data_IF_916182279650
#
_entry.id   IF_916182279650
#
_cell.length_a   1.000
_cell.length_b   1.000
_cell.length_c   1.000
_cell.angle_alpha   90.00
_cell.angle_beta   90.00
_cell.angle_gamma   90.00
#
_symmetry.space_group_name_H-M   'P 1'
#
loop_
_entity.id
_entity.type
_entity.pdbx_description
1 polymer ?
#
# COMPACT_ATOMS: atom_id res chain seq x y z
N UNK A 1 -2.87 9.55 -9.02
CA UNK A 1 -2.16 10.10 -9.76
C UNK A 1 -0.82 8.91 -9.86
N UNK A 2 -0.19 8.82 -8.55
CA UNK A 2 1.11 7.44 -8.59
C UNK A 2 0.70 6.23 -8.42
N UNK A 3 -0.27 6.09 -7.17
CA UNK A 3 -0.75 5.19 -7.34
C UNK A 3 -1.84 4.32 -8.53
N UNK A 4 -2.59 5.27 -9.13
CA UNK A 4 -3.30 4.59 -10.71
C UNK A 4 -2.47 4.50 -11.54
N UNK A 5 -0.92 4.99 -11.50
CA UNK A 5 0.22 4.57 -12.62
C UNK A 5 0.50 3.06 -12.09
N UNK A 6 1.01 2.87 -11.25
CA UNK A 6 1.36 1.25 -10.77
C UNK A 6 0.33 0.27 -11.09
N UNK A 7 -0.93 0.97 -10.46
CA UNK A 7 -2.18 -0.17 -10.83
C UNK A 7 -1.89 -0.39 -12.17
N UNK A 8 -2.12 0.40 -13.11
CA UNK A 8 -1.96 0.39 -14.66
C UNK A 8 -1.01 -0.37 -15.38
N UNK A 9 0.03 -0.30 -14.54
CA UNK A 9 1.66 -1.16 -14.79
C UNK A 9 1.71 -2.74 -14.17
N UNK A 10 0.87 -3.81 -14.54
CA UNK A 10 0.86 -4.99 -13.83
C UNK A 10 2.74 -5.48 -13.53
N UNK A 11 3.74 -4.63 -14.60
CA UNK A 11 5.24 -5.53 -14.15
C UNK A 11 5.88 -4.36 -13.84
N UNK A 12 5.25 -3.45 -13.07
CA UNK A 12 6.00 -2.63 -12.13
C UNK A 12 5.76 -2.82 -10.61
N UNK A 13 7.49 -3.34 -10.14
CA UNK A 13 7.72 -3.23 -9.02
C UNK A 13 8.05 -2.27 -8.09
N UNK A 14 7.61 -1.96 -6.90
CA UNK A 14 7.73 -1.13 -6.02
C UNK A 14 7.93 -1.40 -4.35
N UNK A 15 8.76 -0.99 -3.99
CA UNK A 15 9.40 -1.11 -2.29
C UNK A 15 7.95 -0.18 -1.31
N UNK A 16 7.88 -0.18 -0.69
CA UNK A 16 7.33 0.28 0.57
C UNK A 16 7.07 -0.01 1.46
N UNK A 17 6.35 0.71 2.68
CA UNK A 17 6.24 0.59 4.02
C UNK A 17 4.96 1.03 4.60
N UNK A 18 3.70 0.23 5.18
CA UNK A 18 3.07 0.54 6.14
C UNK A 18 3.06 1.05 7.67
N UNK A 19 3.09 1.87 8.22
CA UNK A 19 3.22 2.22 9.43
C UNK A 19 1.87 2.27 9.60
N UNK A 20 2.05 1.52 11.02
CA UNK A 20 0.62 1.33 11.60
C UNK A 20 0.53 2.22 12.79
N UNK A 21 -0.30 3.43 13.45
CA UNK A 21 0.04 4.15 14.74
C UNK A 21 -0.99 3.82 15.69
N UNK A 22 -0.88 3.39 16.71
CA UNK A 22 -2.04 3.54 17.83
C UNK A 22 -2.47 5.15 17.73
N UNK A 23 -3.77 5.10 18.10
CA UNK A 23 -4.79 6.04 18.09
C UNK A 23 -4.26 6.64 19.41
N UNK A 24 -4.05 6.29 20.59
CA UNK A 24 -3.58 6.36 21.87
C UNK A 24 -2.45 6.71 22.10
N UNK A 25 -1.21 6.86 21.04
CA UNK A 25 0.20 6.90 21.18
C UNK A 25 0.94 5.48 21.66
N UNK A 26 -0.08 4.46 21.75
CA UNK A 26 0.42 3.67 21.60
C UNK A 26 1.64 2.41 20.44
N UNK A 27 2.37 1.73 20.56
CA UNK A 27 3.77 1.09 19.71
C UNK A 27 3.19 1.02 18.36
N UNK A 28 4.21 1.42 17.68
CA UNK A 28 4.26 1.17 16.40
C UNK A 28 4.58 0.00 15.83
N UNK A 29 3.86 -0.33 14.98
CA UNK A 29 4.32 -1.60 13.92
C UNK A 29 4.71 -1.32 12.82
N UNK A 30 5.50 -1.42 11.96
CA UNK A 30 5.97 -1.40 10.33
C UNK A 30 6.05 -2.43 10.21
N UNK A 31 4.83 -2.62 8.38
CA UNK A 31 4.77 -3.77 7.61
C UNK A 31 5.89 -2.82 6.58
N UNK A 32 6.88 -3.70 6.14
CA UNK A 32 7.73 -3.25 4.60
C UNK A 32 7.36 -4.23 3.58
N UNK A 33 7.11 -3.84 2.72
CA UNK A 33 7.11 -5.00 1.18
C UNK A 33 8.42 -4.12 0.51
N UNK A 34 8.96 -5.43 -0.18
CA UNK A 34 9.87 -5.49 -1.14
C UNK A 34 9.57 -6.01 -2.83
N UNK A 35 10.01 -5.53 -3.76
CA UNK A 35 9.83 -5.79 -4.92
C UNK A 35 8.03 -6.31 -5.39
N UNK A 36 7.51 -5.21 -4.71
CA UNK A 36 5.84 -5.86 -4.57
C UNK A 36 5.14 -5.00 -5.87
N UNK A 37 4.11 -5.71 -6.42
CA UNK A 37 3.46 -5.57 -7.96
C UNK A 37 1.89 -5.24 -7.68
N UNK A 38 1.17 -4.56 -7.82
CA UNK A 38 -0.44 -4.56 -7.60
C UNK A 38 -1.00 -5.88 -7.94
N UNK A 39 -1.47 -6.49 -7.50
CA UNK A 39 -2.23 -7.78 -8.18
C UNK A 39 -4.20 -7.39 -8.77
N UNK A 40 -4.33 -6.20 -7.76
CA UNK A 40 -5.93 -6.22 -8.17
C UNK A 40 -6.38 -4.59 -7.31
N UNK A 41 -7.36 -4.29 -8.01
CA UNK A 41 -7.85 -2.94 -7.61
C UNK A 41 -9.44 -2.87 -7.44
N UNK A 42 -10.29 -2.29 -6.31
CA UNK A 42 -11.32 -1.73 -6.52
C UNK A 42 -11.66 -0.69 -5.82
N UNK A 43 -12.24 0.00 -6.89
CA UNK A 43 -13.24 1.55 -6.33
C UNK A 43 -14.37 1.13 -5.55
N UNK A 44 -15.06 1.74 -4.33
CA UNK A 44 -16.70 1.13 -4.27
C UNK A 44 -17.25 2.65 -4.09
N UNK A 45 -17.84 2.18 -4.59
CA UNK A 45 -19.07 3.95 -4.66
C UNK A 45 -20.20 3.71 -3.55
N UNK A 46 -20.53 4.49 -2.93
CA UNK A 46 -21.69 4.69 -1.95
C UNK A 46 -22.73 5.64 -2.42
N UNK A 47 -23.99 5.66 -1.96
CA UNK A 47 -24.71 6.46 -2.28
C UNK A 47 -24.46 7.95 -1.69
N UNK A 48 -23.68 8.49 -0.70
CA UNK A 48 -22.98 9.64 -0.44
C UNK A 48 -22.34 9.97 -0.97
N UNK A 49 -21.69 9.32 -2.13
CA UNK A 49 -20.22 9.85 -2.68
C UNK A 49 -21.15 10.51 -4.25
N UNK A 50 -21.37 11.52 -4.22
CA UNK A 50 -20.91 12.60 -5.12
C UNK A 50 -20.61 12.14 -6.73
N UNK A 51 -21.10 11.04 -7.34
CA UNK A 51 -19.67 10.64 -8.49
C UNK A 51 -18.52 10.23 -8.07
N UNK A 52 -18.44 9.95 -7.06
CA UNK A 52 -16.77 9.70 -6.24
C UNK A 52 -16.72 8.56 -5.82
N UNK A 53 -15.37 7.99 -5.81
CA UNK A 53 -15.14 6.45 -4.99
C UNK A 53 -15.00 7.19 -3.76
N UNK A 54 -15.96 6.14 -2.73
CA UNK A 54 -15.38 6.59 -1.25
C UNK A 54 -14.55 5.88 -0.58
N UNK A 55 -14.44 4.41 -1.32
CA UNK A 55 -12.99 3.66 -1.05
C UNK A 55 -12.60 3.19 -2.03
N UNK A 56 -11.08 2.91 -2.02
CA UNK A 56 -10.05 2.04 -2.76
C UNK A 56 -9.52 1.21 -2.09
N UNK A 57 -9.97 -0.48 -2.42
CA UNK A 57 -8.88 -1.47 -2.10
C UNK A 57 -7.87 -1.99 -2.88
N UNK A 58 -6.88 -2.05 -2.49
CA UNK A 58 -5.53 -2.95 -3.65
C UNK A 58 -4.91 -3.90 -2.99
N UNK A 59 -4.61 -4.85 -3.38
CA UNK A 59 -4.31 -6.16 -3.19
C UNK A 59 -2.99 -5.91 -3.91
N UNK A 60 -1.95 -5.89 -2.81
CA UNK A 60 -0.73 -6.52 -3.11
C UNK A 60 0.20 -7.58 -2.91
N UNK A 61 0.86 -7.73 -4.24
CA UNK A 61 1.73 -9.12 -3.52
C UNK A 61 3.35 -8.63 -3.93
N UNK A 62 4.21 -9.49 -2.96
CA UNK A 62 5.26 -8.83 -2.21
C UNK A 62 6.26 -10.07 -2.07
N UNK A 63 7.69 -10.25 -2.77
CA UNK A 63 8.35 -11.66 -2.50
C UNK A 63 8.66 -11.31 -1.26
N UNK A 64 9.42 -10.19 -0.56
CA UNK A 64 9.34 -9.90 0.95
C UNK A 64 8.88 -9.58 1.70
N UNK A 65 8.38 -9.41 2.53
CA UNK A 65 7.79 -8.57 4.02
C UNK A 65 8.31 -9.13 4.91
N UNK A 66 8.74 -7.64 5.31
CA UNK A 66 9.43 -7.38 7.12
C UNK A 66 8.57 -6.45 7.74
N UNK A 67 8.45 -6.98 8.75
CA UNK A 67 7.84 -6.59 10.36
C UNK A 67 8.30 -6.36 11.41
N UNK A 68 8.29 -5.13 11.74
CA UNK A 68 8.92 -4.59 12.71
C UNK A 68 10.84 -4.57 12.83
N UNK A 69 11.27 -5.01 11.51
CA UNK A 69 12.39 -4.57 11.34
C UNK A 69 12.81 -4.08 10.81
N UNK A 70 13.86 -3.23 11.44
CA UNK A 70 14.87 -1.99 10.64
C UNK A 70 14.69 -1.88 9.46
N UNK A 71 13.80 -1.41 8.29
CA UNK A 71 13.76 -1.73 6.89
C UNK A 71 14.79 -0.12 6.78
N UNK A 72 15.85 -0.36 6.60
CA UNK A 72 17.40 0.58 5.89
C UNK A 72 16.84 0.26 4.33
N UNK A 73 16.11 1.67 3.99
CA UNK A 73 15.66 1.52 2.30
C UNK A 73 17.13 2.82 2.18
N UNK A 74 18.05 2.89 2.24
CA UNK A 74 19.06 4.00 1.89
C UNK A 74 19.15 3.02 0.34
N UNK A 75 18.57 3.90 -0.58
CA UNK A 75 18.60 3.65 -2.21
C UNK A 75 19.55 2.91 -2.84
N UNK A 76 19.21 1.97 -3.77
CA UNK A 76 19.98 1.22 -4.16
C UNK A 76 19.59 2.14 -5.78
#
# INVERSE_FOLDING_TARGET
PALDAWMADSGKLLDGRLVVRGINGGRFRTVAFREAFCVGESLHFNSTGRGRATSLSVLISAKHLLIDACVDFSNA
#
